data_IF_883527299929
#
_entry.id   IF_883527299929
#
_cell.length_a   1.000
_cell.length_b   1.000
_cell.length_c   1.000
_cell.angle_alpha   90.00
_cell.angle_beta   90.00
_cell.angle_gamma   90.00
#
_symmetry.space_group_name_H-M   'P 1'
#
loop_
_entity.id
_entity.type
_entity.pdbx_description
1 polymer ?
#
# COMPACT_ATOMS: atom_id res chain seq x y z
N UNK A 1 2.65 15.26 -0.23
CA UNK A 1 2.67 14.29 -1.75
C UNK A 1 1.85 14.87 -3.19
N UNK A 2 2.33 15.02 -3.63
CA UNK A 2 1.30 16.02 -4.81
C UNK A 2 1.37 15.08 -6.46
N UNK A 3 0.80 14.11 -6.08
CA UNK A 3 0.41 12.93 -7.53
C UNK A 3 -0.85 13.16 -7.55
N UNK A 4 -1.19 12.75 -8.99
CA UNK A 4 -1.95 13.16 -9.41
C UNK A 4 -3.35 12.03 -8.62
N UNK A 5 -2.39 10.70 -9.16
CA UNK A 5 -3.12 9.29 -8.24
C UNK A 5 -1.96 9.17 -7.33
N UNK A 6 -2.74 8.46 -6.50
CA UNK A 6 -2.13 7.90 -5.02
C UNK A 6 -1.97 6.15 -5.07
N UNK A 7 -1.28 5.40 -5.36
CA UNK A 7 -2.06 4.41 -5.29
C UNK A 7 -1.63 3.51 -3.89
N UNK A 8 -2.28 3.40 -2.63
CA UNK A 8 -1.77 2.70 -1.42
C UNK A 8 -2.06 1.12 -1.64
N UNK A 9 -0.85 0.36 -1.25
CA UNK A 9 -0.61 -0.93 -1.16
C UNK A 9 -0.79 -1.23 0.21
N UNK A 10 -1.57 -2.41 0.83
CA UNK A 10 -0.87 -2.55 1.53
C UNK A 10 -0.99 -4.16 1.58
N UNK A 11 0.46 -4.83 2.16
CA UNK A 11 0.93 -6.08 2.40
C UNK A 11 1.38 -6.24 3.64
N UNK A 12 1.63 -7.62 3.30
CA UNK A 12 2.81 -8.34 4.64
C UNK A 12 3.84 -9.18 4.24
N UNK A 13 4.82 -9.07 4.54
CA UNK A 13 6.16 -10.06 4.32
C UNK A 13 6.34 -11.80 4.68
N UNK A 14 5.32 -12.26 5.21
CA UNK A 14 4.77 -13.32 5.17
C UNK A 14 3.28 -13.76 4.39
N UNK A 15 3.04 -12.69 3.74
CA UNK A 15 1.95 -13.45 2.73
C UNK A 15 2.61 -13.65 1.12
N UNK A 16 1.83 -14.72 0.94
CA UNK A 16 2.18 -15.40 0.03
C UNK A 16 1.82 -15.42 -1.35
N UNK A 17 0.85 -14.48 -1.58
CA UNK A 17 0.02 -13.68 -2.08
C UNK A 17 0.85 -12.17 -2.55
N UNK A 18 1.07 -11.67 -1.92
CA UNK A 18 2.19 -10.22 -1.82
C UNK A 18 3.64 -10.88 -2.42
N UNK A 19 3.88 -11.71 -2.27
CA UNK A 19 4.80 -12.64 -2.72
C UNK A 19 5.14 -12.60 -4.32
N UNK A 20 3.90 -12.47 -5.05
CA UNK A 20 3.41 -12.31 -6.49
C UNK A 20 3.33 -10.82 -6.98
N UNK A 21 2.19 -10.35 -6.31
CA UNK A 21 1.96 -9.16 -6.21
C UNK A 21 2.74 -7.86 -6.44
N UNK A 22 3.75 -7.99 -5.09
CA UNK A 22 4.71 -6.89 -4.92
C UNK A 22 5.83 -6.74 -6.55
N UNK A 23 6.52 -7.76 -6.99
CA UNK A 23 7.53 -7.73 -7.93
C UNK A 23 6.21 -7.01 -9.30
N UNK A 24 5.66 -7.28 -9.68
CA UNK A 24 3.80 -6.69 -10.86
C UNK A 24 4.07 -5.55 -10.46
N UNK A 25 3.67 -4.73 -9.17
CA UNK A 25 3.51 -3.58 -8.68
C UNK A 25 4.82 -2.81 -9.08
N UNK A 26 5.73 -3.29 -8.70
CA UNK A 26 7.39 -2.93 -8.79
C UNK A 26 7.66 -2.21 -10.45
N UNK A 27 7.27 -3.52 -11.20
CA UNK A 27 7.93 -3.13 -12.88
C UNK A 27 6.70 -2.41 -13.06
N UNK A 28 4.92 -2.10 -12.91
CA UNK A 28 4.44 -1.31 -13.50
C UNK A 28 4.67 -0.25 -12.85
N UNK A 29 5.19 0.32 -11.40
CA UNK A 29 6.15 1.56 -11.53
C UNK A 29 7.12 2.22 -12.13
N UNK A 30 8.07 1.38 -12.22
CA UNK A 30 9.17 1.33 -13.12
C UNK A 30 8.78 1.81 -14.19
N UNK A 31 7.91 0.81 -15.04
CA UNK A 31 7.81 1.15 -16.69
C UNK A 31 7.05 1.95 -16.97
N UNK A 32 5.96 2.32 -16.21
CA UNK A 32 4.69 3.13 -16.68
C UNK A 32 4.67 4.28 -15.66
N UNK A 33 4.55 4.33 -13.92
CA UNK A 33 3.53 5.31 -12.86
C UNK A 33 4.67 6.50 -12.51
N UNK A 34 6.28 6.27 -12.54
CA UNK A 34 6.82 7.48 -11.92
C UNK A 34 7.10 8.67 -12.74
N UNK A 35 6.91 8.37 -14.45
CA UNK A 35 7.30 9.56 -14.58
C UNK A 35 5.75 9.66 -15.30
N UNK A 36 4.92 9.45 -15.17
CA UNK A 36 3.59 9.65 -14.61
C UNK A 36 2.85 10.29 -13.96
N UNK A 37 3.69 11.29 -13.00
CA UNK A 37 2.57 11.60 -11.53
C UNK A 37 1.74 10.91 -11.31
N UNK A 38 2.25 9.20 -11.33
CA UNK A 38 1.24 8.33 -10.05
C UNK A 38 2.40 7.58 -8.78
N UNK A 39 1.88 7.97 -8.02
CA UNK A 39 2.72 7.38 -6.87
C UNK A 39 2.29 6.07 -6.10
N UNK A 40 3.17 5.39 -5.28
CA UNK A 40 3.24 4.26 -4.91
C UNK A 40 3.51 4.57 -3.40
N UNK A 41 2.42 4.36 -2.68
CA UNK A 41 2.30 4.20 -0.52
C UNK A 41 2.18 2.68 -0.37
N UNK A 42 3.19 2.11 -0.13
CA UNK A 42 3.09 0.71 0.04
C UNK A 42 3.20 1.31 1.83
N UNK A 43 2.26 0.70 2.52
CA UNK A 43 2.22 0.36 4.09
C UNK A 43 2.10 -1.47 4.11
N UNK A 44 3.13 -1.29 5.08
CA UNK A 44 3.88 -2.99 5.41
C UNK A 44 3.37 -3.42 6.87
N UNK A 45 3.43 -4.67 6.62
CA UNK A 45 3.31 -5.23 8.64
C UNK A 45 4.70 -5.14 8.99
N UNK A 46 5.42 -4.47 10.13
CA UNK A 46 6.47 -4.26 11.06
C UNK A 46 6.44 -4.50 12.34
N UNK A 47 5.34 -5.39 12.77
CA UNK A 47 5.67 -4.93 13.95
C UNK A 47 6.32 -6.24 14.83
N UNK A 48 6.79 -6.48 15.47
CA UNK A 48 7.91 -7.65 16.26
C UNK A 48 8.97 -7.96 15.50
N UNK A 49 8.86 -9.21 15.24
CA UNK A 49 9.91 -10.11 14.27
C UNK A 49 9.79 -9.25 12.30
N UNK A 50 8.54 -9.04 12.58
CA UNK A 50 8.04 -8.70 11.02
C UNK A 50 8.95 -7.67 10.52
N UNK A 51 9.48 -6.76 11.23
CA UNK A 51 10.52 -5.74 11.34
C UNK A 51 11.44 -5.94 10.50
N UNK A 52 12.10 -6.81 10.70
CA UNK A 52 13.46 -7.14 9.73
C UNK A 52 12.85 -7.78 8.86
N UNK A 53 11.71 -8.65 8.87
CA UNK A 53 11.74 -8.93 7.41
C UNK A 53 10.96 -8.42 6.77
N UNK A 54 10.33 -7.11 6.91
CA UNK A 54 9.51 -6.14 6.26
C UNK A 54 10.99 -5.25 5.42
N UNK A 55 12.22 -4.85 6.29
CA UNK A 55 13.22 -4.44 5.43
C UNK A 55 13.25 -5.49 4.22
N UNK A 56 13.42 -6.43 4.16
CA UNK A 56 14.45 -7.71 4.10
C UNK A 56 13.33 -8.02 2.55
N UNK A 57 12.14 -8.24 2.62
CA UNK A 57 11.19 -8.11 1.68
C UNK A 57 11.57 -7.24 0.30
N UNK A 58 11.25 -5.64 1.38
CA UNK A 58 11.71 -4.57 0.64
C UNK A 58 13.44 -4.23 -0.29
N UNK A 59 14.09 -4.85 0.57
CA UNK A 59 15.74 -4.99 -0.53
C UNK A 59 15.35 -6.07 -1.71
N UNK A 60 14.81 -7.40 -1.05
CA UNK A 60 14.96 -8.60 -2.35
C UNK A 60 13.87 -8.25 -3.68
N UNK A 61 12.91 -7.81 -3.04
CA UNK A 61 11.94 -6.89 -4.44
C UNK A 61 12.30 -6.03 -4.84
N UNK A 62 13.78 -5.09 -4.54
CA UNK A 62 14.36 -3.87 -5.00
C UNK A 62 12.57 -3.00 -4.94
N UNK A 63 11.89 -2.67 -4.13
CA UNK A 63 10.89 -1.98 -3.90
C UNK A 63 11.26 -0.24 -3.48
N UNK A 64 11.18 0.62 -5.13
CA UNK A 64 11.89 1.73 -4.96
C UNK A 64 10.94 2.84 -4.92
N UNK A 65 9.50 2.59 -4.62
CA UNK A 65 8.44 3.40 -3.96
C UNK A 65 8.21 3.67 -2.55
N UNK A 66 7.42 4.57 -2.09
CA UNK A 66 7.84 4.72 -0.78
C UNK A 66 7.47 3.55 0.00
N UNK A 67 7.84 3.43 0.70
CA UNK A 67 7.58 1.77 2.10
C UNK A 67 7.40 2.78 3.36
N UNK A 68 6.42 2.49 3.95
CA UNK A 68 6.02 2.55 5.56
C UNK A 68 5.63 1.65 6.10
N UNK A 69 5.69 1.76 7.36
CA UNK A 69 4.98 0.56 8.33
C UNK A 69 4.90 1.79 9.87
N UNK A 70 3.89 0.62 10.44
CA UNK A 70 4.04 1.31 11.94
C UNK A 70 4.87 0.18 12.72
N UNK A 71 5.40 0.72 13.52
CA UNK A 71 7.03 -0.02 14.41
C UNK A 71 6.81 -0.31 15.33
N UNK A 72 6.93 -1.09 16.19
CA UNK A 72 6.58 -1.55 17.76
C UNK A 72 6.37 -0.94 18.29
N UNK A 73 7.77 0.27 18.82
CA UNK A 73 7.56 1.56 19.24
C UNK A 73 6.57 2.58 18.98
N UNK A 74 6.49 2.95 17.64
CA UNK A 74 5.20 3.30 17.16
C UNK A 74 3.76 2.62 18.16
N UNK A 75 3.17 1.82 18.31
CA UNK A 75 2.26 0.85 18.19
C UNK A 75 2.62 0.61 19.99
N UNK A 76 4.00 0.23 20.47
CA UNK A 76 3.91 0.44 22.21
C UNK A 76 3.79 1.49 22.59
N UNK A 77 4.30 2.97 22.13
CA UNK A 77 3.72 4.10 22.85
C UNK A 77 2.49 4.54 22.60
N UNK A 78 1.81 4.13 21.24
CA UNK A 78 0.15 4.10 21.25
C UNK A 78 -0.40 3.76 22.46
N UNK A 79 0.15 2.37 23.12
CA UNK A 79 -0.36 1.41 23.33
C UNK A 79 -0.52 1.69 24.95
N UNK A 80 0.75 2.65 25.57
CA UNK A 80 1.42 3.14 26.75
C UNK A 80 0.04 3.90 27.35
N UNK A 81 -0.59 3.27 28.23
CA UNK A 81 -1.53 4.31 29.51
C UNK A 81 -0.63 5.10 30.41
N UNK A 82 0.45 4.65 30.86
CA UNK A 82 0.81 4.99 31.76
C UNK A 82 1.63 6.37 32.33
N UNK A 83 1.70 6.98 30.71
CA UNK A 83 2.41 8.22 30.34
C UNK A 83 1.59 8.92 29.15
N UNK A 84 -0.23 8.17 29.13
CA UNK A 84 -0.43 8.18 27.73
C UNK A 84 -1.04 9.28 26.82
N UNK A 85 -1.13 11.04 27.97
CA UNK A 85 -1.33 11.76 27.26
C UNK A 85 -0.73 12.39 26.21
N UNK A 86 0.58 12.59 27.51
CA UNK A 86 1.84 13.26 26.81
C UNK A 86 2.59 12.49 25.68
N UNK A 87 3.02 11.47 25.50
CA UNK A 87 3.41 10.37 24.64
C UNK A 87 2.08 10.47 23.09
N UNK A 88 0.82 10.16 24.13
CA UNK A 88 -0.05 10.54 22.68
C UNK A 88 -0.23 11.80 21.80
N UNK A 89 -0.04 12.94 22.78
CA UNK A 89 0.26 14.13 22.05
C UNK A 89 1.05 14.46 21.06
N UNK A 90 2.19 13.43 21.38
CA UNK A 90 3.93 14.22 20.78
C UNK A 90 3.37 13.24 19.27
N UNK A 91 2.97 11.81 19.89
CA UNK A 91 2.99 10.92 18.41
C UNK A 91 1.93 11.55 17.33
N UNK A 92 0.51 12.36 18.00
CA UNK A 92 -0.53 12.83 17.07
C UNK A 92 0.73 14.07 16.32
N UNK A 93 1.52 14.86 16.53
CA UNK A 93 1.98 15.34 15.99
C UNK A 93 2.44 15.22 14.48
N UNK A 94 2.77 14.12 14.67
CA UNK A 94 3.87 12.70 13.25
C UNK A 94 2.60 12.21 12.71
N UNK A 95 1.50 11.80 13.49
CA UNK A 95 0.65 11.14 12.37
C UNK A 95 -0.78 10.84 13.00
N UNK A 96 -1.46 10.08 12.39
CA UNK A 96 -2.85 10.60 12.97
C UNK A 96 -2.86 8.72 13.71
N UNK A 97 -4.59 8.88 14.79
CA UNK A 97 -4.81 7.64 15.37
C UNK A 97 -5.13 6.73 14.13
N UNK A 98 -5.90 7.46 13.23
CA UNK A 98 -6.55 6.88 11.71
C UNK A 98 -5.89 6.12 11.42
N UNK A 99 -4.26 6.41 11.03
CA UNK A 99 -3.40 6.09 10.40
C UNK A 99 -2.37 4.82 10.86
N UNK A 100 -2.79 5.13 12.62
CA UNK A 100 -2.35 4.32 13.26
C UNK A 100 -2.76 2.98 13.47
N UNK A 101 -4.37 3.08 13.40
CA UNK A 101 -4.99 1.97 13.44
C UNK A 101 -5.75 1.74 11.43
N UNK A 102 -4.65 1.65 10.94
CA UNK A 102 -5.04 1.76 9.19
C UNK A 102 -6.03 0.91 9.21
N UNK A 103 -5.85 -0.64 9.32
CA UNK A 103 -6.16 -1.97 9.73
C UNK A 103 -7.98 -1.55 9.52
N UNK A 104 -8.27 -1.41 10.53
CA UNK A 104 -9.62 -0.98 10.68
C UNK A 104 -9.78 0.42 9.93
N UNK A 105 -9.49 1.07 9.59
CA UNK A 105 -9.78 2.58 9.00
C UNK A 105 -9.63 2.38 7.63
N UNK A 106 -9.49 1.21 7.37
CA UNK A 106 -9.31 0.82 5.36
C UNK A 106 -10.18 -0.70 5.51
N UNK A 107 -10.22 -1.03 6.19
CA UNK A 107 -10.78 -2.81 6.27
C UNK A 107 -9.79 -3.72 5.77
N UNK A 108 -8.70 -3.36 6.28
CA UNK A 108 -7.57 -4.54 5.51
C UNK A 108 -7.30 -5.86 6.41
N UNK A 109 -8.36 -6.42 5.95
CA UNK A 109 -8.58 -7.91 6.99
C UNK A 109 -7.85 -9.07 6.08
N UNK A 110 -7.22 -8.57 5.24
CA UNK A 110 -6.40 -9.35 3.93
C UNK A 110 -5.22 -9.19 3.55
N UNK A 111 -4.49 -9.76 3.04
CA UNK A 111 -3.26 -8.82 1.92
C UNK A 111 -3.00 -9.69 1.24
N UNK A 112 -2.58 -9.30 0.00
CA UNK A 112 -2.31 -8.00 -0.21
C UNK A 112 -3.69 -6.55 -0.51
N UNK A 113 -3.94 -5.64 -0.50
CA UNK A 113 -4.84 -5.11 -1.05
C UNK A 113 -4.31 -3.53 -1.52
N UNK A 114 -4.92 -3.12 -2.86
CA UNK A 114 -4.72 -2.06 -3.74
C UNK A 114 -5.73 -1.20 -3.91
N UNK A 115 -5.44 0.05 -3.39
CA UNK A 115 -6.49 0.99 -3.80
C UNK A 115 -5.91 2.45 -4.41
N UNK A 116 -6.69 3.03 -5.39
CA UNK A 116 -6.24 4.44 -5.75
C UNK A 116 -7.14 5.37 -5.64
N UNK A 117 -6.70 6.33 -4.83
CA UNK A 117 -6.61 7.56 -4.70
C UNK A 117 -6.78 8.71 -5.84
N UNK A 118 -7.93 9.71 -6.11
CA UNK A 118 -7.52 10.90 -6.73
C UNK A 118 -6.60 11.81 -6.56
N UNK A 119 -6.27 12.88 -6.81
CA UNK A 119 -5.59 14.24 -6.78
C UNK A 119 -5.67 14.62 -4.93
N UNK A 120 -7.45 14.67 -4.93
CA UNK A 120 -7.70 15.54 -4.03
C UNK A 120 -7.65 14.41 -2.22
N UNK A 121 -6.93 13.10 -2.78
CA UNK A 121 -6.65 12.03 -1.76
C UNK A 121 -7.87 11.05 -1.84
N UNK A 122 -9.09 11.43 -2.53
CA UNK A 122 -10.64 10.55 -2.16
C UNK A 122 -9.88 9.12 -2.88
N UNK A 123 -10.89 7.80 -2.50
CA UNK A 123 -10.39 6.82 -2.86
C UNK A 123 -11.34 6.36 -3.79
N UNK A 124 -11.17 6.32 -5.05
CA UNK A 124 -11.65 6.09 -6.42
C UNK A 124 -11.84 4.34 -7.02
N UNK A 125 -11.00 3.64 -6.23
CA UNK A 125 -10.97 2.26 -6.20
C UNK A 125 -10.41 1.34 -5.02
N UNK A 126 -10.63 0.49 -5.20
CA UNK A 126 -10.44 -0.59 -3.47
C UNK A 126 -10.52 -1.66 -4.31
N UNK A 127 -9.62 -2.59 -3.33
CA UNK A 127 -9.36 -3.56 -3.90
C UNK A 127 -9.29 -4.47 -4.83
N UNK A 128 -8.38 -3.75 -6.13
CA UNK A 128 -8.00 -4.18 -7.40
C UNK A 128 -7.05 -4.74 -7.90
N UNK A 129 -6.86 -5.70 -8.53
CA UNK A 129 -5.94 -6.55 -9.19
C UNK A 129 -4.91 -5.66 -9.78
N UNK A 130 -3.28 -6.10 -10.41
CA UNK A 130 -2.47 -5.17 -10.87
C UNK A 130 -2.98 -4.88 -12.10
N UNK A 131 -3.47 -5.76 -13.00
CA UNK A 131 -3.90 -5.85 -14.31
C UNK A 131 -5.21 -4.39 -14.25
N UNK A 132 -5.81 -4.49 -13.25
CA UNK A 132 -7.05 -3.75 -12.86
C UNK A 132 -6.63 -2.09 -12.88
N UNK A 133 -5.48 -1.65 -11.91
CA UNK A 133 -4.92 -1.09 -11.60
C UNK A 133 -3.75 -0.27 -12.87
N UNK A 134 -3.38 -1.01 -13.55
CA UNK A 134 -3.13 -0.48 -14.93
C UNK A 134 -3.83 -0.12 -15.88
N UNK A 135 -4.66 -0.77 -16.22
CA UNK A 135 -5.67 -0.58 -16.87
C UNK A 135 -6.71 0.79 -16.44
N UNK A 136 -6.85 0.89 -15.17
CA UNK A 136 -7.60 2.21 -15.02
C UNK A 136 -6.80 3.71 -14.88
N UNK A 137 -5.54 3.27 -14.41
CA UNK A 137 -4.46 4.44 -14.42
C UNK A 137 -4.22 4.70 -15.99
N UNK A 138 -4.63 4.05 -17.23
CA UNK A 138 -3.99 4.05 -18.32
C UNK A 138 -4.88 5.21 -18.68
N UNK A 139 -6.81 4.66 -18.50
CA UNK A 139 -8.19 5.18 -19.23
C UNK A 139 -7.84 6.14 -18.19
N UNK A 140 -7.81 6.47 -17.25
CA UNK A 140 -7.59 7.99 -16.56
C UNK A 140 -7.04 8.68 -16.99
N UNK A 141 -5.66 8.42 -17.63
CA UNK A 141 -5.15 9.70 -18.12
C UNK A 141 -5.07 9.69 -19.68
N UNK A 142 -6.17 8.85 -20.26
CA UNK A 142 -6.09 8.77 -21.91
C UNK A 142 -5.55 8.31 -22.73
N UNK A 143 -4.53 7.10 -22.04
CA UNK A 143 -3.47 6.08 -22.72
C UNK A 143 -4.00 4.90 -22.67
N UNK A 144 -4.64 4.62 -22.95
CA UNK A 144 -5.58 3.09 -23.42
C UNK A 144 -4.87 2.50 -24.42
N UNK A 145 -4.35 2.90 -25.53
CA UNK A 145 -3.37 2.48 -26.71
C UNK A 145 -2.09 1.67 -25.92
N UNK A 146 -1.65 2.81 -24.98
CA UNK A 146 -0.60 1.71 -24.68
C UNK A 146 -0.40 0.28 -24.54
N UNK A 147 0.56 -0.85 -24.72
CA UNK A 147 0.64 -2.20 -24.38
C UNK A 147 0.61 -2.17 -23.01
N UNK A 148 -0.29 -3.43 -22.71
CA UNK A 148 -0.34 -3.63 -21.20
C UNK A 148 0.67 -4.46 -20.58
N UNK A 149 1.19 -3.94 -19.58
CA UNK A 149 2.01 -5.13 -18.82
C UNK A 149 1.98 -6.30 -18.73
N UNK A 150 0.38 -6.44 -18.09
CA UNK A 150 -0.34 -7.26 -17.27
C UNK A 150 -1.42 -7.52 -17.84
N UNK A 151 -1.46 -9.00 -18.57
CA UNK A 151 -3.06 -9.30 -18.85
C UNK A 151 -3.50 -9.65 -17.46
N UNK A 152 -5.36 -9.38 -17.84
CA UNK A 152 -6.41 -9.78 -16.49
C UNK A 152 -5.71 -11.16 -16.11
N UNK A 153 -6.16 -11.30 -14.94
CA UNK A 153 -6.02 -12.47 -13.90
C UNK A 153 -6.99 -12.32 -12.60
N UNK A 154 -7.50 -13.45 -13.26
CA UNK A 154 -8.78 -14.03 -12.88
C UNK A 154 -8.98 -14.40 -10.92
N UNK A 155 -7.69 -14.92 -10.72
CA UNK A 155 -7.43 -15.70 -9.60
C UNK A 155 -6.86 -14.27 -8.61
N UNK A 156 -6.22 -13.74 -9.28
CA UNK A 156 -5.96 -12.22 -8.51
C UNK A 156 -6.41 -11.39 -8.10
N UNK A 157 -7.94 -11.24 -9.45
CA UNK A 157 -8.99 -10.36 -9.26
C UNK A 157 -9.36 -11.07 -7.90
N UNK A 158 -9.75 -12.15 -8.24
CA UNK A 158 -10.41 -13.14 -6.69
C UNK A 158 -10.19 -12.75 -5.66
N UNK A 159 -8.62 -13.11 -5.65
CA UNK A 159 -8.03 -12.85 -4.22
C UNK A 159 -8.04 -11.22 -3.39
N UNK A 160 -7.74 -10.10 -4.66
CA UNK A 160 -7.95 -9.02 -4.54
C UNK A 160 -9.46 -8.51 -3.46
N UNK A 161 -10.73 -9.46 -4.29
CA UNK A 161 -12.04 -8.84 -3.60
C UNK A 161 -12.38 -9.80 -2.34
N UNK A 162 -11.71 -10.87 -2.05
CA UNK A 162 -11.86 -11.63 -0.44
C UNK A 162 -12.20 -10.48 0.49
N UNK A 163 -13.05 -10.79 1.23
CA UNK A 163 -13.50 -10.43 2.43
C UNK A 163 -13.69 -11.07 3.05
N UNK A 164 -12.76 -11.32 4.59
CA UNK A 164 -12.82 -12.68 5.06
C UNK A 164 -14.23 -12.66 6.00
#
# INVERSE_FOLDING_TARGET
MDAEYTVLYFWDPECGHCKKTTPKLETLYQEKFKDRNVEIFSVGKAVGEDFEKWKKFIRDNNMTFINVAVTDNLYNEAQDNSNGQEKLMKLLQTTTLASLNYQNTYDIFSTPKVFVLDKDKKIIAKSISISQLEEMIDRLQGKEELPKLFPPDPEEDAQMQKKE
#
